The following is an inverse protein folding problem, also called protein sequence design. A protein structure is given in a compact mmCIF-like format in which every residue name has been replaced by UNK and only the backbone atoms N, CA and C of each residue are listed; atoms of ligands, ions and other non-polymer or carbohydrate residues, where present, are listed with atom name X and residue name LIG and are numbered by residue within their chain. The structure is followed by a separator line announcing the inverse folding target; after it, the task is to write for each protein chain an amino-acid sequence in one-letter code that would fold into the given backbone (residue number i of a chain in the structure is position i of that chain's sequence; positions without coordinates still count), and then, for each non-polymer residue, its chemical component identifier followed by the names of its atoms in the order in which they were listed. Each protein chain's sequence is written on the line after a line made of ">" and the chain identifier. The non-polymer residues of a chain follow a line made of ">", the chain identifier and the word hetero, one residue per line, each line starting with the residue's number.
data_IF_922681077594
#
_entry.id   IF_922681077594
#
_cell.length_a   1.000
_cell.length_b   1.000
_cell.length_c   1.000
_cell.angle_alpha   90.00
_cell.angle_beta   90.00
_cell.angle_gamma   90.00
#
_symmetry.space_group_name_H-M   'P 1'
#
loop_
_entity.id
_entity.type
_entity.pdbx_description
1 polymer ?
#
# COMPACT_ATOMS: atom_id res chain seq x y z
N UNK A 1 19.12 -6.07 -3.96
CA UNK A 1 18.12 -6.41 -4.73
C UNK A 1 17.84 -7.97 -5.41
N UNK A 2 16.63 -8.58 -5.18
CA UNK A 2 16.69 -9.74 -6.08
C UNK A 2 16.84 -10.40 -6.99
N UNK A 3 18.01 -10.81 -7.20
CA UNK A 3 18.94 -11.65 -8.08
C UNK A 3 18.32 -13.20 -8.88
N UNK A 4 17.00 -13.41 -8.15
CA UNK A 4 16.31 -15.12 -8.44
C UNK A 4 15.02 -14.58 -8.55
N UNK A 5 14.58 -15.52 -9.26
CA UNK A 5 12.59 -15.58 -9.68
C UNK A 5 12.19 -15.59 -7.94
N UNK A 6 12.39 -16.97 -7.18
CA UNK A 6 12.63 -17.30 -5.96
C UNK A 6 12.06 -15.83 -4.65
N UNK A 7 13.86 -15.08 -4.82
CA UNK A 7 13.83 -13.65 -4.11
C UNK A 7 12.94 -12.94 -4.14
N UNK A 8 12.50 -12.48 -5.74
CA UNK A 8 11.55 -11.17 -6.01
C UNK A 8 10.20 -12.07 -5.67
N UNK A 9 9.68 -13.09 -5.37
CA UNK A 9 8.80 -14.03 -5.10
C UNK A 9 9.02 -12.97 -3.27
N UNK A 10 9.52 -13.24 -2.32
CA UNK A 10 9.88 -12.88 -1.60
C UNK A 10 9.52 -11.61 -0.94
N UNK A 11 10.69 -11.07 -1.82
CA UNK A 11 10.75 -9.40 -1.65
C UNK A 11 9.20 -8.98 -1.91
N UNK A 12 8.56 -9.07 -2.84
CA UNK A 12 7.37 -9.09 -3.25
C UNK A 12 6.47 -9.12 -2.01
N UNK A 13 6.11 -9.97 -1.47
CA UNK A 13 5.47 -10.40 -0.21
C UNK A 13 5.86 -9.71 0.79
N UNK A 14 7.13 -9.33 1.11
CA UNK A 14 7.95 -8.56 2.08
C UNK A 14 7.21 -7.14 2.40
N UNK A 15 7.20 -6.97 0.99
CA UNK A 15 7.09 -5.43 0.38
C UNK A 15 5.15 -5.15 0.18
N UNK A 16 4.07 -6.14 0.42
CA UNK A 16 3.29 -6.22 0.02
C UNK A 16 2.60 -6.21 1.33
N UNK A 17 3.22 -6.70 2.27
CA UNK A 17 2.65 -7.03 3.84
C UNK A 17 2.80 -5.60 4.80
N UNK A 18 4.06 -5.15 4.10
CA UNK A 18 4.61 -3.53 4.72
C UNK A 18 3.39 -3.14 4.74
N UNK A 19 3.33 -2.64 3.20
CA UNK A 19 2.56 -1.77 2.63
C UNK A 19 0.77 -2.35 3.35
N UNK A 20 0.61 -3.44 3.31
CA UNK A 20 -0.69 -3.74 4.16
C UNK A 20 -0.85 -2.91 5.36
N UNK A 21 -0.29 -3.58 6.41
CA UNK A 21 0.02 -2.77 7.15
C UNK A 21 -0.06 -1.65 7.69
N UNK A 22 0.48 -1.14 7.07
CA UNK A 22 0.53 0.52 7.13
C UNK A 22 -0.85 1.38 6.96
N UNK A 23 -1.62 0.84 5.77
CA UNK A 23 -2.44 1.30 5.16
C UNK A 23 -3.54 0.89 6.34
N UNK A 24 -4.06 -0.31 6.99
CA UNK A 24 -5.11 -0.77 7.57
C UNK A 24 -4.78 0.07 8.74
N UNK A 25 -3.71 0.20 9.55
CA UNK A 25 -3.13 1.02 10.84
C UNK A 25 -3.97 2.30 10.58
N UNK A 26 -3.55 2.74 9.75
CA UNK A 26 -4.29 4.39 9.44
C UNK A 26 -5.83 4.35 8.77
N UNK A 27 -6.10 3.28 8.02
CA UNK A 27 -7.68 3.13 7.76
C UNK A 27 -8.33 2.58 9.15
N UNK A 28 -8.18 2.04 10.29
CA UNK A 28 -8.70 1.84 11.21
C UNK A 28 -8.35 2.88 12.22
N UNK A 29 -7.67 3.60 12.27
CA UNK A 29 -6.99 4.79 13.03
C UNK A 29 -8.14 5.61 12.62
N UNK A 30 -8.64 5.79 11.88
CA UNK A 30 -9.88 6.95 11.07
C UNK A 30 -11.05 6.11 11.04
N UNK A 31 -11.24 4.91 11.45
CA UNK A 31 -12.72 3.91 11.97
C UNK A 31 -12.83 4.96 13.23
N UNK A 32 -11.62 4.40 13.94
CA UNK A 32 -11.72 4.77 15.53
C UNK A 32 -12.16 6.09 16.11
N UNK A 33 -12.00 6.92 15.35
CA UNK A 33 -12.10 8.19 15.39
C UNK A 33 -10.12 8.94 15.61
N UNK A 34 -9.68 9.13 14.51
CA UNK A 34 -8.66 9.89 14.51
C UNK A 34 -8.79 11.65 14.99
N UNK A 35 -9.94 12.23 14.90
CA UNK A 35 -10.45 13.84 15.05
C UNK A 35 -9.53 13.88 16.27
N UNK A 36 -8.69 14.85 16.22
CA UNK A 36 -7.80 15.74 17.17
C UNK A 36 -8.31 16.52 17.81
N UNK A 37 -9.20 16.08 18.98
CA UNK A 37 -9.40 17.11 20.00
C UNK A 37 -8.40 18.02 20.89
N UNK A 38 -8.76 18.89 21.23
CA UNK A 38 -7.51 19.92 22.04
C UNK A 38 -7.32 18.92 23.57
N UNK A 39 -5.93 18.69 23.28
CA UNK A 39 -5.26 17.78 24.80
C UNK A 39 -4.94 16.12 23.52
N UNK A 40 -5.30 16.16 22.68
CA UNK A 40 -3.80 14.71 22.09
C UNK A 40 -5.59 13.83 21.40
N UNK A 41 -4.65 12.67 21.07
CA UNK A 41 -5.98 11.33 20.55
C UNK A 41 -7.06 11.06 21.18
N UNK A 42 -8.07 11.60 21.40
CA UNK A 42 -9.05 10.72 22.25
C UNK A 42 -9.57 9.80 22.51
N UNK A 43 -9.92 8.95 21.54
CA UNK A 43 -10.49 7.75 20.69
C UNK A 43 -9.71 6.61 20.53
N UNK A 44 -8.62 7.02 20.07
CA UNK A 44 -7.45 5.96 19.56
C UNK A 44 -7.28 4.88 20.60
N UNK A 45 -7.29 3.60 20.47
CA UNK A 45 -6.95 2.71 21.81
C UNK A 45 -5.62 2.18 20.97
N UNK A 46 -5.26 1.14 21.93
CA UNK A 46 -3.98 -0.19 21.81
C UNK A 46 -4.73 -0.78 20.43
N UNK A 47 -6.37 -0.88 20.33
CA UNK A 47 -6.65 -1.88 19.75
C UNK A 47 -7.07 -1.66 18.25
N UNK A 48 -6.14 -0.54 17.54
CA UNK A 48 -5.98 -0.42 15.88
C UNK A 48 -4.93 -1.55 15.79
N UNK A 49 -4.04 -1.92 16.48
CA UNK A 49 -2.99 -2.42 16.50
C UNK A 49 -3.46 -4.35 15.94
N UNK A 50 -3.68 -4.76 16.67
CA UNK A 50 -4.00 -5.87 16.35
C UNK A 50 -5.45 -6.54 15.35
N UNK A 51 -6.53 -5.12 15.37
CA UNK A 51 -7.47 -4.97 14.65
C UNK A 51 -6.80 -4.51 12.20
N UNK A 52 -5.69 -4.32 12.86
CA UNK A 52 -4.91 -4.15 11.74
C UNK A 52 -4.12 -4.90 11.02
N UNK A 53 -3.70 -5.76 12.21
CA UNK A 53 -3.24 -6.73 11.92
C UNK A 53 -4.07 -8.41 11.12
N UNK A 54 -4.74 -8.09 11.27
CA UNK A 54 -6.23 -9.09 11.06
C UNK A 54 -6.28 -8.47 9.81
N UNK A 55 -6.79 -7.23 9.34
CA UNK A 55 -7.30 -7.11 7.97
C UNK A 55 -6.52 -6.78 7.30
N UNK A 56 -5.38 -6.39 7.65
CA UNK A 56 -3.42 -6.77 6.42
C UNK A 56 -3.48 -8.09 6.27
N UNK A 57 -3.65 -9.18 7.25
CA UNK A 57 -3.28 -10.75 6.95
C UNK A 57 -3.94 -11.35 5.40
N UNK A 58 -4.95 -10.76 5.36
CA UNK A 58 -5.60 -11.34 3.79
C UNK A 58 -5.33 -9.91 2.80
N UNK A 59 -5.46 -8.50 3.35
CA UNK A 59 -5.45 -7.61 2.43
C UNK A 59 -4.04 -7.51 1.71
N UNK A 60 -3.41 -7.99 2.48
CA UNK A 60 -1.68 -8.32 1.79
C UNK A 60 -1.54 -9.17 0.89
N UNK A 61 -2.16 -10.21 0.95
CA UNK A 61 -2.17 -11.42 -0.44
C UNK A 61 -3.09 -10.56 -1.38
N UNK A 62 -3.96 -9.77 -1.82
CA UNK A 62 -4.46 -8.92 -2.56
C UNK A 62 -3.89 -7.98 -3.33
N UNK A 63 -2.99 -7.24 -2.31
CA UNK A 63 -2.15 -6.34 -2.73
C UNK A 63 -0.89 -7.07 -3.63
N UNK A 64 -0.45 -8.43 -3.04
CA UNK A 64 0.63 -9.09 -3.40
C UNK A 64 -0.12 -9.64 -4.99
N UNK A 65 -1.34 -10.28 -5.08
CA UNK A 65 -1.72 -10.80 -6.01
C UNK A 65 -1.82 -9.88 -7.24
N UNK A 66 -2.24 -8.15 -6.93
CA UNK A 66 -2.32 -7.27 -7.74
C UNK A 66 -1.48 -6.82 -8.18
N UNK A 67 -0.47 -6.66 -7.28
CA UNK A 67 1.34 -5.80 -7.60
C UNK A 67 1.32 -7.27 -9.01
N UNK A 68 1.38 -7.84 -8.25
CA UNK A 68 2.13 -8.89 -9.91
C UNK A 68 1.27 -8.94 -11.02
N UNK A 69 0.01 -9.33 -11.04
CA UNK A 69 -0.89 -9.20 -12.41
C UNK A 69 -0.51 -7.73 -13.11
N UNK A 70 -0.60 -6.69 -12.48
CA UNK A 70 -0.62 -5.38 -13.31
C UNK A 70 0.62 -3.98 -12.71
N UNK A 71 0.20 -3.96 -11.07
CA UNK A 71 1.12 -3.23 -10.70
C UNK A 71 3.06 -3.09 -10.96
N UNK A 72 3.34 -3.84 -11.06
CA UNK A 72 4.90 -4.04 -11.24
C UNK A 72 5.43 -3.87 -12.25
N UNK A 73 4.49 -4.11 -13.47
CA UNK A 73 4.36 -3.86 -15.29
C UNK A 73 4.08 -2.14 -15.77
N UNK A 74 2.50 -1.88 -14.92
CA UNK A 74 2.75 -0.78 -14.92
C UNK A 74 3.56 0.28 -14.14
N UNK A 75 4.22 0.51 -13.31
CA UNK A 75 5.03 0.81 -12.34
C UNK A 75 6.45 0.72 -13.05
N UNK A 76 6.88 -0.15 -13.80
CA UNK A 76 8.30 -0.34 -14.51
C UNK A 76 7.86 0.55 -16.15
N UNK A 77 7.02 0.15 -16.79
CA UNK A 77 6.54 0.68 -18.17
C UNK A 77 6.56 2.47 -17.92
N UNK A 78 6.12 3.16 -16.42
CA UNK A 78 6.32 4.78 -15.83
C UNK A 78 7.52 5.18 -15.94
N UNK A 79 7.96 4.33 -15.07
CA UNK A 79 9.89 4.34 -15.10
C UNK A 79 10.19 4.83 -16.44
N UNK A 80 10.18 3.63 -17.13
CA UNK A 80 10.62 3.51 -18.69
C UNK A 80 10.45 5.05 -19.37
N UNK A 81 9.45 5.40 -19.35
CA UNK A 81 9.02 6.55 -20.04
C UNK A 81 9.31 7.80 -19.70
N UNK A 82 9.39 7.86 -18.27
CA UNK A 82 10.06 9.24 -17.89
C UNK A 82 11.54 9.27 -17.23
N UNK A 83 12.37 8.46 -17.04
CA UNK A 83 13.67 8.25 -16.08
C UNK A 83 14.52 7.45 -17.88
N UNK A 84 15.98 7.69 -18.06
CA UNK A 84 16.80 7.28 -18.74
C UNK A 84 17.82 6.00 -17.69
N UNK A 85 17.92 5.07 -17.79
CA UNK A 85 18.27 4.33 -16.16
C UNK A 85 19.94 4.21 -16.85
N UNK A 86 20.22 4.53 -18.00
CA UNK A 86 21.74 4.95 -18.60
C UNK A 86 22.63 6.24 -17.96
N UNK A 87 21.39 6.88 -17.26
CA UNK A 87 22.17 8.99 -17.19
C UNK A 87 21.40 8.98 -15.80
N UNK A 88 20.22 8.64 -15.69
CA UNK A 88 19.03 9.15 -14.94
C UNK A 88 20.63 8.50 -13.29
N UNK A 89 19.96 9.13 -12.03
CA UNK A 89 20.33 8.78 -11.00
C UNK A 89 19.33 6.90 -10.47
N UNK A 90 20.09 6.24 -10.20
CA UNK A 90 19.58 5.07 -10.01
C UNK A 90 17.96 5.20 -8.89
N UNK A 91 18.71 6.22 -8.10
CA UNK A 91 17.42 5.99 -7.07
C UNK A 91 15.96 6.50 -7.38
N UNK A 92 16.54 8.03 -8.34
CA UNK A 92 15.28 8.62 -9.07
C UNK A 92 14.49 7.67 -9.80
N UNK A 93 14.79 7.02 -10.74
CA UNK A 93 14.41 5.79 -11.89
C UNK A 93 13.32 5.14 -10.59
N UNK A 94 14.04 3.92 -9.44
CA UNK A 94 13.00 3.94 -8.68
C UNK A 94 12.13 4.45 -7.99
N UNK A 95 12.17 5.44 -7.50
CA UNK A 95 11.82 6.56 -7.14
C UNK A 95 10.01 6.44 -8.56
N UNK A 96 10.53 6.53 -9.37
CA UNK A 96 9.37 6.91 -10.71
C UNK A 96 8.87 5.77 -10.64
N UNK A 97 9.56 4.22 -10.41
CA UNK A 97 8.75 2.77 -10.48
C UNK A 97 7.90 2.84 -9.54
N UNK A 98 8.18 3.39 -8.23
CA UNK A 98 7.42 3.31 -7.40
C UNK A 98 5.93 3.78 -6.72
N UNK A 99 6.34 5.60 -7.96
CA UNK A 99 5.09 6.07 -7.77
C UNK A 99 4.27 5.75 -8.97
N UNK A 100 4.65 5.43 -9.90
CA UNK A 100 4.17 4.67 -11.15
C UNK A 100 2.80 3.29 -10.62
N UNK A 101 3.68 2.52 -9.80
CA UNK A 101 2.88 1.76 -8.84
C UNK A 101 1.99 1.51 -8.02
N UNK A 102 2.03 2.77 -7.30
CA UNK A 102 0.78 3.29 -6.29
C UNK A 102 0.01 3.68 -7.26
N UNK A 103 0.02 4.66 -8.02
CA UNK A 103 -1.19 5.40 -9.48
C UNK A 103 -2.16 4.23 -9.49
N UNK A 104 -1.22 3.23 -10.03
CA UNK A 104 -2.23 2.16 -10.13
C UNK A 104 -2.83 0.79 -8.80
N UNK A 105 -1.97 0.96 -8.17
CA UNK A 105 -2.25 0.13 -7.05
C UNK A 105 -3.65 0.73 -5.99
N UNK A 106 -3.10 2.14 -5.69
CA UNK A 106 -3.96 2.86 -4.91
C UNK A 106 -5.72 2.46 -5.34
N UNK A 107 -5.79 2.65 -6.42
CA UNK A 107 -7.31 3.02 -7.08
C UNK A 107 -7.45 1.79 -6.94
N UNK A 108 -6.83 0.58 -7.74
CA UNK A 108 -7.11 -0.88 -7.51
C UNK A 108 -7.65 -1.69 -5.82
N UNK A 109 -6.66 -0.92 -4.91
CA UNK A 109 -7.41 -1.51 -3.92
C UNK A 109 -7.97 -0.86 -2.94
N UNK A 110 -8.60 0.81 -3.05
CA UNK A 110 -9.00 1.09 -2.90
C UNK A 110 -11.02 0.56 -3.44
N UNK A 111 -10.68 0.31 -4.74
CA UNK A 111 -12.13 -0.69 -4.73
C UNK A 111 -12.74 -2.11 -4.14
N UNK A 112 -11.29 -2.53 -4.17
CA UNK A 112 -10.84 -3.81 -2.98
C UNK A 112 -11.67 -3.44 -1.80
N UNK A 113 -11.12 -2.51 -0.99
CA UNK A 113 -11.66 -2.43 0.24
C UNK A 113 -12.67 -1.68 0.23
N UNK A 114 -13.56 -0.93 -0.84
CA UNK A 114 -14.62 -0.14 -0.74
C UNK A 114 -15.95 -1.57 -0.81
N UNK A 115 -15.41 -2.46 -2.09
CA UNK A 115 -16.43 -3.62 -2.12
C UNK A 115 -16.58 -4.50 -0.67
N UNK A 116 -15.33 -5.33 0.07
CA UNK A 116 -15.32 -6.02 0.74
C UNK A 116 -15.92 -5.12 1.74
N UNK A 117 -15.10 -4.25 2.42
CA UNK A 117 -15.59 -3.24 3.51
C UNK A 117 -16.98 -2.66 3.50
N UNK A 118 -17.07 -2.12 3.11
CA UNK A 118 -18.69 -1.03 2.56
C UNK A 118 -19.29 -1.69 1.82
N UNK A 119 -19.66 -2.24 0.58
CA UNK A 119 -20.52 -3.28 0.16
C UNK A 119 -20.64 -4.74 0.86
N UNK A 120 -19.92 -5.59 1.43
CA UNK A 120 -20.31 -6.80 1.64
C UNK A 120 -20.24 -6.78 3.48
N UNK A 121 -19.80 -6.19 4.17
CA UNK A 121 -19.45 -6.10 5.60
C UNK A 121 -20.55 -5.24 5.83
N UNK A 122 -20.20 -3.69 5.32
CA UNK A 122 -21.51 -3.02 5.88
C UNK A 122 -22.91 -2.73 5.54
N UNK A 123 -22.97 -3.62 4.50
CA UNK A 123 -24.02 -3.97 3.78
C UNK A 123 -25.02 -2.28 2.90
N UNK A 124 -23.41 -1.20 2.68
CA UNK A 124 -23.89 -0.77 1.57
C UNK A 124 -24.71 -0.77 0.28
N UNK A 125 -25.63 0.00 -0.34
CA UNK A 125 -26.23 -0.31 -1.61
C UNK A 125 -25.13 -0.13 -2.26
N UNK A 126 -24.72 -1.13 -3.37
CA UNK A 126 -23.81 -0.95 -4.84
C UNK A 126 -23.80 0.36 -5.19
N UNK A 127 -24.83 0.79 -5.03
CA UNK A 127 -25.36 2.16 -6.33
C UNK A 127 -24.39 3.53 -5.72
N UNK A 128 -23.62 3.40 -4.78
CA UNK A 128 -22.91 4.08 -4.12
C UNK A 128 -21.33 3.83 -4.00
N UNK A 129 -21.59 2.47 -4.73
CA UNK A 129 -19.72 2.12 -4.89
C UNK A 129 -18.95 3.23 -5.29
N UNK A 130 -19.64 3.76 -6.68
CA UNK A 130 -18.74 4.73 -7.17
C UNK A 130 -18.29 6.48 -6.25
N UNK A 131 -19.05 6.37 -5.71
CA UNK A 131 -18.74 7.77 -4.78
C UNK A 131 -17.62 7.28 -3.30
N UNK A 132 -18.16 5.69 -2.90
CA UNK A 132 -17.35 4.95 -1.46
C UNK A 132 -15.93 4.79 -2.21
N UNK A 133 -15.92 4.99 -3.71
CA UNK A 133 -14.53 4.21 -4.01
C UNK A 133 -13.55 5.53 -4.05
N UNK A 134 -14.25 6.69 -4.59
CA UNK A 134 -13.34 7.95 -4.88
C UNK A 134 -13.22 8.65 -3.42
N UNK A 135 -14.33 8.86 -2.84
CA UNK A 135 -13.60 9.08 -1.46
C UNK A 135 -11.94 8.46 -0.89
N UNK A 136 -12.58 7.03 -0.94
CA UNK A 136 -11.78 6.08 -0.58
C UNK A 136 -9.79 6.39 -0.93
N UNK A 137 -9.87 6.55 -2.40
CA UNK A 137 -8.80 6.69 -3.55
C UNK A 137 -8.37 8.32 -2.70
N UNK A 138 -9.60 9.12 -2.94
CA UNK A 138 -8.96 10.30 -2.22
C UNK A 138 -7.80 10.37 -1.18
N UNK A 139 -8.83 9.77 0.28
CA UNK A 139 -8.34 9.74 1.49
C UNK A 139 -7.02 8.78 1.55
N UNK A 140 -6.90 7.84 0.73
CA UNK A 140 -5.58 6.70 1.19
C UNK A 140 -4.50 6.91 0.26
N UNK A 141 -4.79 8.04 -1.31
CA UNK A 141 -3.37 8.28 -2.37
C UNK A 141 -2.56 8.76 -1.53
N UNK A 142 -2.52 9.85 -0.88
CA UNK A 142 -1.36 10.68 0.03
C UNK A 142 -1.01 9.60 1.36
N UNK A 143 -1.22 9.00 2.11
CA UNK A 143 -0.58 7.83 2.81
C UNK A 143 0.08 7.21 2.63
N UNK A 144 -0.55 6.12 1.08
CA UNK A 144 -0.01 4.77 0.37
C UNK A 144 1.43 5.61 -0.05
N UNK A 145 1.30 6.82 -0.83
CA UNK A 145 2.49 7.60 -1.39
C UNK A 145 3.79 7.61 -0.32
N UNK A 146 3.27 8.76 1.00
CA UNK A 146 4.13 8.25 1.74
C UNK A 146 4.45 7.33 2.33
N UNK A 147 3.88 6.62 3.12
CA UNK A 147 4.43 5.00 3.33
C UNK A 147 4.96 4.54 2.64
N UNK A 148 4.72 4.46 1.20
CA UNK A 148 5.57 3.49 0.17
C UNK A 148 7.36 4.20 0.43
N UNK A 149 7.17 5.53 0.31
CA UNK A 149 8.99 5.71 0.16
C UNK A 149 9.72 6.33 1.56
N UNK A 150 8.85 6.50 2.54
CA UNK A 150 9.25 6.77 3.45
C UNK A 150 9.67 5.58 4.33
N UNK A 151 8.96 4.89 4.05
CA UNK A 151 8.78 3.43 5.82
C UNK A 151 8.63 2.22 5.02
N UNK A 152 7.47 1.90 4.10
CA UNK A 152 7.59 0.13 3.46
C UNK A 152 8.67 -0.25 2.33
N UNK A 153 9.00 0.66 1.20
CA UNK A 153 9.97 0.71 0.26
C UNK A 153 11.67 0.56 0.89
N UNK A 154 11.94 1.45 2.18
CA UNK A 154 13.16 1.30 2.72
C UNK A 154 12.91 0.20 3.67
N UNK A 155 11.95 -0.01 4.48
CA UNK A 155 12.02 -1.50 5.16
C UNK A 155 12.33 -2.28 4.94
N UNK A 156 11.49 -2.92 3.63
CA UNK A 156 11.26 -3.92 2.89
C UNK A 156 12.80 -4.40 2.58
N UNK A 157 13.48 -3.69 2.08
CA UNK A 157 14.72 -3.64 1.15
C UNK A 157 15.87 -3.57 2.17
N UNK A 158 15.97 -3.13 3.72
CA UNK A 158 16.74 -3.45 4.99
C UNK A 158 16.25 -5.02 5.41
N UNK A 159 15.10 -5.55 5.89
CA UNK A 159 14.61 -6.80 5.94
C UNK A 159 15.06 -7.37 4.68
N UNK A 160 14.99 -7.20 3.85
CA UNK A 160 15.08 -8.42 2.73
C UNK A 160 16.79 -8.52 2.81
N UNK A 161 17.80 -7.41 3.24
CA UNK A 161 19.12 -7.76 2.76
C UNK A 161 19.71 -8.48 4.21
N UNK A 162 18.91 -8.66 5.12
CA UNK A 162 19.07 -8.77 6.60
C UNK A 162 19.22 -10.36 5.94
N UNK A 163 17.61 -10.87 4.83
CA UNK A 163 17.37 -12.05 5.27
C UNK A 163 18.17 -13.08 4.11
N UNK A 164 19.09 -12.07 3.42
CA UNK A 164 19.71 -12.73 2.14
C UNK A 164 21.03 -12.46 2.61
N UNK A 165 21.68 -12.24 3.53
CA UNK A 165 22.74 -11.08 4.15
C UNK A 165 22.97 -10.66 3.03
N UNK A 166 22.85 -9.83 2.08
CA UNK A 166 24.00 -8.98 1.24
C UNK A 166 24.51 -7.76 2.24
#
# INVERSE_FOLDING_TARGET
>A
MPRTKFQGIIFGIIMSYCMAIGMEVYNIAIKMGFPMQPGGFSSMTNAVFPAALLEASYMGLFVFLFSNLWGNRFGAAFAVKRTDMTKDNPYFCMLMRQAGTIVVMCPTMSMVASILFNVILAGQPVSQLPAIWVGTVIKNFPMAFFWNMFAAAPFSRWLFGKLFRY
#
